data_IF_782421394811
#
_entry.id   IF_782421394811
#
_cell.length_a   1.000
_cell.length_b   1.000
_cell.length_c   1.000
_cell.angle_alpha   90.00
_cell.angle_beta   90.00
_cell.angle_gamma   90.00
#
_symmetry.space_group_name_H-M   'P 1'
#
loop_
_entity.id
_entity.type
_entity.pdbx_description
1 polymer ?
#
# COMPACT_ATOMS: atom_id res chain seq x y z
N UNK A 1 36.21 4.91 13.49
CA UNK A 1 35.23 4.13 12.22
C UNK A 1 36.33 4.07 10.67
N UNK A 2 36.71 3.36 10.69
CA UNK A 2 37.03 3.19 9.42
C UNK A 2 36.16 3.62 7.43
N UNK A 3 36.29 4.30 6.75
CA UNK A 3 35.39 4.20 5.96
C UNK A 3 35.05 3.01 5.24
N UNK A 4 35.88 1.72 5.52
CA UNK A 4 35.37 0.48 5.12
C UNK A 4 33.79 0.36 6.02
N UNK A 5 33.71 0.02 6.78
CA UNK A 5 32.82 -0.28 8.10
C UNK A 5 31.69 0.39 7.66
N UNK A 6 32.26 1.85 7.32
CA UNK A 6 31.09 2.35 6.80
C UNK A 6 30.01 2.28 5.90
N UNK A 7 30.63 1.79 4.80
CA UNK A 7 30.17 1.37 3.49
C UNK A 7 29.50 0.01 3.34
N UNK A 8 29.95 -0.65 4.38
CA UNK A 8 29.75 -2.25 5.05
C UNK A 8 27.88 -1.70 5.90
N UNK A 9 27.93 -1.17 6.74
CA UNK A 9 26.70 -0.88 7.27
C UNK A 9 25.58 0.11 6.40
N UNK A 10 26.12 0.82 5.33
CA UNK A 10 25.19 1.55 4.82
C UNK A 10 24.79 0.27 3.53
N UNK A 11 25.42 -0.59 3.00
CA UNK A 11 24.78 -1.77 2.23
C UNK A 11 23.91 -2.34 3.40
N UNK A 12 23.89 -2.74 4.42
CA UNK A 12 22.83 -3.56 4.98
C UNK A 12 22.05 -2.98 5.29
N UNK A 13 21.49 -1.56 5.83
CA UNK A 13 20.85 -0.65 5.83
C UNK A 13 19.89 -0.28 4.08
N UNK A 14 20.76 -0.51 3.27
CA UNK A 14 20.54 -0.27 2.55
C UNK A 14 19.25 -1.76 1.87
N UNK A 15 19.96 -2.76 2.21
CA UNK A 15 19.43 -4.34 1.95
C UNK A 15 18.26 -4.75 2.57
N UNK A 16 17.96 -3.99 4.30
CA UNK A 16 17.21 -4.41 5.12
C UNK A 16 15.89 -3.23 4.76
N UNK A 17 15.82 -2.15 3.92
CA UNK A 17 15.19 -1.22 3.57
C UNK A 17 14.34 -1.52 1.75
N UNK A 18 15.61 -2.55 1.45
CA UNK A 18 14.63 -3.09 -0.04
C UNK A 18 13.86 -4.50 0.54
N UNK A 19 14.17 -5.32 1.49
CA UNK A 19 13.85 -5.98 1.71
C UNK A 19 11.87 -5.34 2.49
N UNK A 20 12.11 -4.86 3.39
CA UNK A 20 10.83 -4.14 3.81
C UNK A 20 9.82 -3.69 2.96
N UNK A 21 10.74 -2.69 1.78
CA UNK A 21 9.69 -2.36 0.58
C UNK A 21 8.99 -3.72 -0.38
N UNK A 22 9.80 -4.79 -0.42
CA UNK A 22 9.15 -5.63 -0.74
C UNK A 22 8.23 -6.77 -0.34
N UNK A 23 8.19 -6.79 1.18
CA UNK A 23 7.49 -6.75 2.15
C UNK A 23 6.04 -6.15 2.16
N UNK A 24 6.11 -5.18 1.65
CA UNK A 24 5.11 -3.60 1.65
C UNK A 24 4.21 -4.20 0.46
N UNK A 25 4.92 -4.10 -0.45
CA UNK A 25 4.61 -4.44 -1.64
C UNK A 25 3.74 -5.78 -1.63
N UNK A 26 4.21 -6.62 -1.51
CA UNK A 26 3.55 -8.02 -0.86
C UNK A 26 2.27 -8.04 -0.23
N UNK A 27 2.25 -7.26 1.03
CA UNK A 27 1.23 -6.97 1.89
C UNK A 27 0.34 -6.39 1.21
N UNK A 28 0.37 -5.28 0.70
CA UNK A 28 -0.54 -4.65 -0.38
C UNK A 28 -0.95 -5.66 -1.35
N UNK A 29 -0.48 -6.41 -2.30
CA UNK A 29 -0.97 -7.14 -3.26
C UNK A 29 -1.81 -8.35 -2.57
N UNK A 30 -1.40 -8.66 -1.20
CA UNK A 30 -2.24 -9.38 -0.57
C UNK A 30 -3.83 -9.03 -0.02
N UNK A 31 -3.51 -7.95 0.21
CA UNK A 31 -4.84 -7.40 1.17
C UNK A 31 -5.83 -7.09 -0.61
N UNK A 32 -4.85 -6.61 -1.35
CA UNK A 32 -6.19 -6.46 -2.70
C UNK A 32 -6.64 -7.91 -3.86
N UNK A 33 -5.47 -9.27 -2.96
CA UNK A 33 -6.46 -10.59 -3.54
C UNK A 33 -7.51 -10.74 -2.81
N UNK A 34 -7.73 -10.47 -0.86
CA UNK A 34 -8.15 -10.38 -0.22
C UNK A 34 -9.45 -10.07 -0.53
N UNK A 35 -9.67 -8.43 -0.52
CA UNK A 35 -11.05 -7.37 -1.44
C UNK A 35 -11.56 -7.77 -2.49
N UNK A 36 -10.53 -8.35 -3.82
CA UNK A 36 -11.44 -9.28 -5.22
C UNK A 36 -11.94 -10.53 -4.87
N UNK A 37 -11.64 -11.12 -3.99
CA UNK A 37 -12.50 -12.48 -3.60
C UNK A 37 -13.30 -11.97 -2.16
N UNK A 38 -13.89 -11.30 -1.76
CA UNK A 38 -14.85 -10.69 -0.97
C UNK A 38 -16.01 -10.42 -2.00
N UNK A 39 -14.98 -9.25 -2.91
CA UNK A 39 -16.34 -8.56 -4.33
C UNK A 39 -16.71 -10.02 -5.05
N UNK A 40 -16.19 -10.48 -5.53
CA UNK A 40 -16.42 -11.81 -6.11
C UNK A 40 -17.46 -12.68 -5.48
N UNK A 41 -17.36 -12.82 -4.09
CA UNK A 41 -18.26 -13.39 -2.93
C UNK A 41 -19.47 -12.44 -3.00
N UNK A 42 -19.36 -11.19 -2.81
CA UNK A 42 -20.64 -10.25 -2.47
C UNK A 42 -21.71 -10.24 -3.52
N UNK A 43 -21.02 -10.45 -5.27
CA UNK A 43 -21.68 -10.40 -6.46
C UNK A 43 -22.24 -12.05 -6.58
N UNK A 44 -21.70 -13.01 -6.34
CA UNK A 44 -22.42 -14.16 -6.32
C UNK A 44 -23.74 -13.79 -5.32
N UNK A 45 -23.49 -13.57 -4.36
CA UNK A 45 -24.58 -13.62 -3.12
C UNK A 45 -25.82 -12.19 -3.77
N UNK A 46 -25.25 -11.21 -4.42
CA UNK A 46 -26.54 -10.82 -4.92
C UNK A 46 -26.89 -11.11 -6.03
N UNK A 47 -26.27 -12.07 -6.78
CA UNK A 47 -27.25 -12.61 -8.17
C UNK A 47 -28.09 -13.82 -7.45
N UNK A 48 -27.77 -14.28 -6.12
CA UNK A 48 -28.19 -15.48 -5.64
C UNK A 48 -29.90 -14.75 -5.11
N UNK A 49 -29.45 -13.50 -4.35
CA UNK A 49 -30.58 -12.43 -3.81
C UNK A 49 -31.61 -12.50 -5.13
N UNK A 50 -31.34 -11.72 -6.04
CA UNK A 50 -31.97 -11.49 -7.38
C UNK A 50 -32.66 -12.88 -8.08
N UNK A 51 -32.06 -13.55 -7.61
CA UNK A 51 -32.61 -15.38 -8.71
C UNK A 51 -33.81 -15.57 -7.61
N UNK A 52 -33.61 -15.75 -6.44
CA UNK A 52 -34.86 -15.66 -5.25
C UNK A 52 -35.72 -15.01 -5.11
N UNK A 53 -35.90 -12.99 -5.78
CA UNK A 53 -36.76 -12.60 -6.24
C UNK A 53 -37.38 -12.68 -6.84
N UNK A 54 -36.83 -13.31 -8.34
CA UNK A 54 -37.57 -13.34 -9.47
C UNK A 54 -38.23 -14.71 -9.30
N UNK A 55 -37.60 -15.76 -8.69
CA UNK A 55 -38.52 -17.02 -8.33
C UNK A 55 -39.57 -16.75 -7.58
N UNK A 56 -39.45 -15.90 -6.28
CA UNK A 56 -40.94 -15.81 -5.67
C UNK A 56 -41.81 -14.50 -6.60
N UNK A 57 -41.55 -13.79 -7.07
CA UNK A 57 -42.36 -12.72 -8.04
C UNK A 57 -43.32 -14.15 -9.24
N UNK A 58 -42.05 -14.96 -9.56
CA UNK A 58 -42.82 -15.89 -10.67
C UNK A 58 -44.35 -16.39 -10.00
N UNK A 59 -43.68 -17.29 -8.59
CA UNK A 59 -45.05 -17.35 -7.89
C UNK A 59 -45.75 -16.81 -7.65
N UNK A 60 -45.63 -16.01 -7.34
CA UNK A 60 -46.51 -15.25 -6.92
C UNK A 60 -47.31 -14.62 -7.89
N UNK A 61 -47.26 -14.30 -9.16
CA UNK A 61 -47.81 -14.31 -10.34
C UNK A 61 -48.93 -15.50 -10.87
N UNK A 62 -48.24 -16.65 -10.70
CA UNK A 62 -48.99 -17.84 -10.95
C UNK A 62 -50.48 -18.20 -9.90
N UNK A 63 -50.47 -17.43 -8.94
CA UNK A 63 -51.30 -17.58 -8.35
C UNK A 63 -51.71 -18.84 -7.14
N UNK A 64 -50.36 -19.55 -7.52
CA UNK A 64 -50.00 -20.66 -6.80
C UNK A 64 -49.85 -20.98 -5.30
N UNK A 65 -49.23 -20.25 -4.15
CA UNK A 65 -48.72 -20.14 -3.17
C UNK A 65 -49.90 -20.35 -1.86
N UNK A 66 -49.22 -21.39 -1.02
CA UNK A 66 -49.57 -21.56 -0.03
C UNK A 66 -49.01 -20.69 0.87
N UNK A 67 -50.08 -20.21 1.98
CA UNK A 67 -49.49 -19.84 3.16
C UNK A 67 -47.98 -19.74 3.25
N UNK A 68 -48.06 -21.06 3.52
CA UNK A 68 -46.84 -21.86 3.61
C UNK A 68 -45.76 -21.78 2.98
N UNK A 69 -45.37 -21.59 1.39
CA UNK A 69 -44.83 -20.98 0.50
C UNK A 69 -44.47 -19.95 0.61
N UNK A 70 -45.36 -18.83 1.13
CA UNK A 70 -44.91 -17.27 0.77
C UNK A 70 -44.60 -17.56 2.09
N UNK A 71 -44.26 -17.80 3.72
CA UNK A 71 -43.62 -17.49 4.41
C UNK A 71 -42.23 -18.42 4.38
N UNK A 72 -41.71 -19.55 3.72
CA UNK A 72 -40.91 -19.77 2.87
C UNK A 72 -40.29 -19.25 2.76
N UNK A 73 -40.98 -18.77 1.25
CA UNK A 73 -39.88 -17.96 0.81
C UNK A 73 -39.81 -16.47 1.29
N UNK A 74 -40.48 -15.78 1.87
CA UNK A 74 -39.73 -14.39 2.80
C UNK A 74 -39.23 -14.73 4.19
N UNK A 75 -38.92 -16.31 4.69
CA UNK A 75 -37.73 -16.41 5.24
C UNK A 75 -36.46 -17.11 4.45
N UNK A 76 -36.68 -17.20 3.47
CA UNK A 76 -35.36 -17.26 2.31
C UNK A 76 -34.87 -16.19 2.16
N UNK A 77 -36.07 -15.06 1.82
CA UNK A 77 -35.37 -13.99 0.90
C UNK A 77 -34.83 -13.29 2.38
N UNK A 78 -35.47 -13.24 3.58
CA UNK A 78 -34.83 -12.58 4.84
C UNK A 78 -33.03 -13.43 4.78
N UNK A 79 -33.02 -14.33 4.65
CA UNK A 79 -31.86 -15.21 4.98
C UNK A 79 -30.96 -14.68 4.06
N UNK A 80 -31.11 -14.61 2.65
CA UNK A 80 -30.34 -13.96 1.52
C UNK A 80 -30.15 -12.76 2.01
N UNK A 81 -30.63 -11.72 2.21
CA UNK A 81 -30.64 -10.90 2.34
C UNK A 81 -29.67 -10.45 3.31
N UNK A 82 -29.79 -10.79 4.73
CA UNK A 82 -28.85 -10.94 5.89
C UNK A 82 -27.27 -11.35 5.32
N UNK A 83 -27.19 -12.52 4.48
CA UNK A 83 -25.67 -12.35 4.02
C UNK A 83 -25.16 -11.45 2.80
N UNK A 84 -26.41 -11.32 2.29
CA UNK A 84 -25.90 -9.85 1.44
C UNK A 84 -25.40 -8.72 2.14
N UNK A 85 -25.98 -8.13 3.08
CA UNK A 85 -25.67 -7.07 4.32
C UNK A 85 -24.00 -7.39 4.90
N UNK A 86 -24.05 -8.72 5.22
CA UNK A 86 -22.85 -9.47 5.77
C UNK A 86 -21.30 -9.35 4.83
N UNK A 87 -21.95 -9.82 3.50
CA UNK A 87 -20.77 -9.62 2.56
C UNK A 87 -20.24 -8.32 2.17
N UNK A 88 -21.79 -7.27 2.33
CA UNK A 88 -21.02 -5.58 1.91
C UNK A 88 -19.67 -5.05 3.06
N UNK A 89 -20.62 -5.30 4.02
CA UNK A 89 -19.93 -5.09 5.61
C UNK A 89 -18.07 -5.53 5.18
N UNK A 90 -18.15 -6.75 4.97
CA UNK A 90 -16.73 -7.37 4.47
C UNK A 90 -15.60 -6.89 3.62
N UNK A 91 -16.74 -6.36 2.07
CA UNK A 91 -15.96 -5.61 1.27
C UNK A 91 -15.77 -4.35 1.97
N UNK A 92 -16.75 -3.38 2.54
CA UNK A 92 -16.16 -2.43 3.14
C UNK A 92 -15.32 -2.54 4.62
N UNK A 93 -14.54 -3.49 5.39
CA UNK A 93 -13.85 -3.99 5.86
C UNK A 93 -12.50 -3.87 5.17
N UNK A 94 -12.49 -4.46 4.04
CA UNK A 94 -11.52 -5.28 3.57
C UNK A 94 -10.93 -3.71 2.48
N UNK A 95 -11.74 -3.19 2.21
CA UNK A 95 -11.26 -1.62 1.51
C UNK A 95 -10.47 -0.80 2.34
N UNK A 96 -11.01 -0.66 3.60
CA UNK A 96 -10.43 0.13 4.47
C UNK A 96 -8.91 -0.37 4.99
N UNK A 97 -8.91 -1.88 4.98
CA UNK A 97 -7.46 -2.57 5.36
C UNK A 97 -6.82 -2.21 4.42
N UNK A 98 -6.81 -2.58 2.84
CA UNK A 98 -6.31 -1.65 1.59
C UNK A 98 -5.83 -0.69 1.77
N UNK A 99 -6.76 0.47 2.19
CA UNK A 99 -6.69 1.59 2.73
C UNK A 99 -5.04 1.71 3.30
N UNK A 100 -5.28 1.05 4.65
CA UNK A 100 -4.34 1.10 5.51
C UNK A 100 -2.99 0.83 5.00
N UNK A 101 -2.85 0.01 4.21
CA UNK A 101 -1.87 -0.83 3.93
C UNK A 101 -1.75 -0.09 2.84
N UNK A 102 -1.76 0.79 2.01
CA UNK A 102 -1.31 1.67 0.94
C UNK A 102 -1.20 2.98 1.51
N UNK A 103 -1.54 3.62 2.23
CA UNK A 103 -1.01 4.32 3.13
C UNK A 103 0.22 4.13 3.66
N UNK A 104 0.45 3.53 4.36
CA UNK A 104 1.33 2.74 4.95
C UNK A 104 2.98 2.67 3.98
N UNK A 105 2.80 2.08 2.85
CA UNK A 105 3.45 2.05 1.62
C UNK A 105 4.11 3.61 1.24
N UNK A 106 3.11 4.54 0.98
CA UNK A 106 3.08 5.63 0.44
C UNK A 106 4.14 6.78 1.56
N UNK A 107 3.48 6.33 2.83
CA UNK A 107 4.48 6.76 3.90
C UNK A 107 5.96 6.69 3.36
N UNK A 108 5.94 5.44 3.21
CA UNK A 108 7.84 4.97 3.13
C UNK A 108 8.36 5.53 1.78
N UNK A 109 7.38 5.39 0.89
CA UNK A 109 8.16 5.96 -0.37
C UNK A 109 8.80 7.49 -0.16
N UNK A 110 7.83 8.62 0.66
CA UNK A 110 8.12 9.48 0.81
C UNK A 110 9.42 10.03 1.41
N UNK A 111 9.78 8.90 2.63
CA UNK A 111 10.62 8.39 3.48
C UNK A 111 11.96 8.24 2.77
N UNK A 112 11.65 7.08 1.62
CA UNK A 112 12.70 7.24 1.26
C UNK A 112 13.21 8.41 0.38
N UNK A 113 12.25 9.05 -0.25
CA UNK A 113 12.56 10.25 -1.63
C UNK A 113 13.30 11.17 -0.11
N UNK A 114 12.81 11.22 0.88
CA UNK A 114 13.22 12.77 1.90
C UNK A 114 15.04 11.74 2.13
N UNK A 115 15.07 10.59 2.26
CA UNK A 115 16.40 10.04 2.49
C UNK A 115 17.68 10.77 1.40
N UNK A 116 16.75 10.13 0.55
CA UNK A 116 17.86 10.60 -0.97
C UNK A 116 17.64 12.20 -0.58
N UNK A 117 17.15 12.88 -0.83
CA UNK A 117 17.53 14.13 -0.89
C UNK A 117 18.23 14.43 0.31
N UNK A 118 18.17 14.27 1.11
CA UNK A 118 19.42 14.66 2.55
C UNK A 118 20.68 14.03 2.16
N UNK A 119 20.94 12.84 1.53
CA UNK A 119 21.96 12.46 0.95
C UNK A 119 22.26 13.38 -0.29
N UNK A 120 21.54 13.69 -1.35
CA UNK A 120 22.07 14.56 -2.33
C UNK A 120 23.22 15.82 -1.76
N UNK A 121 22.12 16.07 -0.45
CA UNK A 121 22.67 17.66 -0.16
C UNK A 121 23.82 17.38 0.82
N UNK A 122 24.38 16.26 1.66
CA UNK A 122 25.00 15.72 2.36
C UNK A 122 25.97 15.77 1.56
N UNK A 123 26.09 15.23 -0.03
CA UNK A 123 27.40 15.04 -0.96
C UNK A 123 27.54 16.66 -1.59
N UNK A 124 26.61 17.12 -2.15
CA UNK A 124 26.90 18.60 -2.26
C UNK A 124 27.73 19.44 -1.37
N UNK A 125 27.43 19.17 -0.16
CA UNK A 125 28.16 20.11 1.08
C UNK A 125 29.61 19.61 0.99
N UNK A 126 29.50 18.20 1.34
CA UNK A 126 31.33 17.66 1.11
C UNK A 126 31.91 18.08 0.00
N UNK A 127 31.61 18.14 -1.36
CA UNK A 127 32.15 18.73 -2.20
C UNK A 127 32.66 19.99 -2.44
N UNK A 128 31.74 20.99 -1.83
CA UNK A 128 32.06 22.19 -1.53
C UNK A 128 33.55 22.33 -1.03
N UNK A 129 33.18 21.31 0.46
CA UNK A 129 33.78 21.69 1.72
C UNK A 129 35.24 21.30 0.51
N UNK A 130 35.86 20.40 0.09
CA UNK A 130 36.55 19.83 -0.67
C UNK A 130 37.43 20.64 -1.38
N UNK A 131 36.24 21.72 -2.33
CA UNK A 131 36.83 22.82 -3.05
C UNK A 131 37.56 23.41 -2.71
N UNK A 132 36.70 24.57 -1.24
CA UNK A 132 36.95 25.18 -0.39
C UNK A 132 38.33 25.20 0.07
N UNK A 133 38.82 23.82 0.62
CA UNK A 133 40.34 23.32 1.07
C UNK A 133 41.26 23.72 -0.05
N UNK A 134 40.96 23.14 -1.42
CA UNK A 134 41.91 23.08 -2.35
C UNK A 134 42.00 24.49 -2.57
N UNK A 135 40.83 25.43 -2.81
CA UNK A 135 41.16 26.62 -3.27
C UNK A 135 42.27 27.58 -2.09
N UNK A 136 41.97 27.16 -0.51
CA UNK A 136 42.90 28.20 0.63
C UNK A 136 44.05 27.32 -0.15
N UNK A 137 44.82 25.68 -0.16
CA UNK A 137 45.53 25.39 -0.58
C UNK A 137 46.56 25.90 -2.09
N UNK A 138 46.01 26.46 -2.68
CA UNK A 138 46.54 26.83 -3.57
C UNK A 138 46.64 28.75 -3.67
N UNK A 139 45.90 28.88 -2.80
CA UNK A 139 46.15 30.30 -2.11
C UNK A 139 47.78 30.55 -1.26
N UNK A 140 47.56 29.71 -0.16
CA UNK A 140 48.98 29.50 0.12
C UNK A 140 50.08 29.28 -0.24
N UNK A 141 49.82 28.25 -1.41
CA UNK A 141 51.43 28.17 -2.33
C UNK A 141 51.14 29.56 -3.37
N UNK A 142 50.53 30.02 -3.58
CA UNK A 142 50.60 30.90 -4.53
C UNK A 142 51.38 32.20 -3.18
N UNK A 143 50.94 32.50 -2.25
CA UNK A 143 51.25 33.51 -1.32
C UNK A 143 53.16 33.19 -1.09
N UNK A 144 53.08 31.57 -0.58
CA UNK A 144 54.52 31.14 -0.64
C UNK A 144 55.62 31.56 -1.57
N UNK A 145 54.75 30.84 -2.70
CA UNK A 145 56.13 31.44 -4.19
C UNK A 145 55.63 32.65 -4.40
N UNK A 146 54.91 33.90 -4.41
CA UNK A 146 55.14 35.14 -4.55
C UNK A 146 55.97 36.03 -4.00
N UNK A 147 55.68 35.60 -3.14
CA UNK A 147 57.27 36.50 -2.26
C UNK A 147 58.46 36.30 -2.26
N UNK A 148 58.75 35.62 -3.17
CA UNK A 148 60.13 35.31 -3.95
C UNK A 148 60.86 35.83 -5.14
N UNK A 149 60.35 37.10 -5.09
CA UNK A 149 60.83 38.01 -6.39
C UNK A 149 60.98 39.44 -5.68
#
# INVERSE_FOLDING_TARGET
>A
MTRRSQRDAALDIALVRQLQLQQAISRAAQARAALDVERDRQQQVEAEHDAHLAAWHGAAQAAQLSPALLANCSAALDSVSMQRDAASRRVDMRTTELEVVRAALQQRDRLADAADRHALHAEQRHRAALDERRMTELEIRAALYGGNR
#
